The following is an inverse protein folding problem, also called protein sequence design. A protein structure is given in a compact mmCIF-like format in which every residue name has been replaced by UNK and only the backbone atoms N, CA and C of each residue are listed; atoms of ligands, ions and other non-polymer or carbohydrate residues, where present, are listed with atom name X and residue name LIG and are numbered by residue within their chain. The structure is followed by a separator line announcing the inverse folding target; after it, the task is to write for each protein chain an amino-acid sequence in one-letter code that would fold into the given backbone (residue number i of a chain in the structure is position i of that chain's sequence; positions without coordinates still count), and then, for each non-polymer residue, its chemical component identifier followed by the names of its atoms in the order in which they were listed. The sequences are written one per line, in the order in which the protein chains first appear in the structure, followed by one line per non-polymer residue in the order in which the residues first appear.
data_IF_731597778829
#
_entry.id   IF_731597778829
#
_cell.length_a   1.000
_cell.length_b   1.000
_cell.length_c   1.000
_cell.angle_alpha   90.00
_cell.angle_beta   90.00
_cell.angle_gamma   90.00
#
_symmetry.space_group_name_H-M   'P 1'
#
loop_
_entity.id
_entity.type
_entity.pdbx_description
1 polymer ?
#
# COMPACT_ATOMS: atom_id res chain seq x y z
N UNK A 1 4.34 -11.13 -12.31
CA UNK A 1 4.42 -10.58 -11.03
C UNK A 1 6.13 -9.54 -11.34
N UNK A 2 7.16 -9.92 -11.29
CA UNK A 2 8.06 -9.33 -11.61
C UNK A 2 7.98 -8.00 -12.43
N UNK A 3 6.84 -7.76 -13.30
CA UNK A 3 6.41 -6.98 -14.42
C UNK A 3 5.77 -5.67 -13.83
N UNK A 4 5.02 -6.40 -12.48
CA UNK A 4 4.36 -5.29 -11.63
C UNK A 4 5.23 -5.03 -10.43
N UNK A 5 6.05 -5.83 -9.90
CA UNK A 5 7.03 -5.28 -9.54
C UNK A 5 8.14 -4.17 -9.54
N UNK A 6 8.32 -4.62 -10.70
CA UNK A 6 9.26 -3.42 -11.66
C UNK A 6 8.45 -2.73 -11.65
N UNK A 7 6.89 -1.72 -12.38
CA UNK A 7 6.54 -0.58 -12.40
C UNK A 7 6.53 -0.27 -11.29
N UNK A 8 6.12 -1.30 -10.00
CA UNK A 8 6.05 -0.65 -8.43
C UNK A 8 7.50 0.38 -7.85
N UNK A 9 8.38 -0.40 -8.60
CA UNK A 9 9.93 -0.08 -8.00
C UNK A 9 10.00 1.37 -9.14
N UNK A 10 9.62 1.05 -10.06
CA UNK A 10 10.03 2.36 -10.86
C UNK A 10 9.03 3.36 -10.74
N UNK A 11 8.17 3.29 -10.33
CA UNK A 11 6.79 4.35 -9.64
C UNK A 11 7.65 5.02 -8.48
N UNK A 12 8.24 4.33 -6.98
CA UNK A 12 8.33 4.74 -6.40
C UNK A 12 9.80 5.50 -6.44
N UNK A 13 10.48 4.91 -7.29
CA UNK A 13 12.20 5.74 -7.54
C UNK A 13 11.76 6.68 -8.39
N UNK A 14 10.59 7.10 -9.20
CA UNK A 14 10.72 8.86 -9.86
C UNK A 14 10.46 9.48 -9.33
N UNK A 15 9.54 8.93 -7.74
CA UNK A 15 9.46 10.21 -6.81
C UNK A 15 10.12 10.63 -6.54
N UNK A 16 11.58 10.24 -6.26
CA UNK A 16 12.86 10.53 -5.59
C UNK A 16 12.69 10.84 -3.87
N UNK A 17 11.08 10.59 -3.66
CA UNK A 17 11.37 10.77 -1.79
C UNK A 17 11.96 9.75 -1.29
N UNK A 18 11.79 8.83 -0.90
CA UNK A 18 12.13 7.56 -0.79
C UNK A 18 13.06 6.60 -1.90
N UNK A 19 14.15 6.15 -0.84
CA UNK A 19 15.32 5.28 -1.59
C UNK A 19 14.48 3.78 -1.69
N UNK A 20 14.54 3.60 -3.07
CA UNK A 20 14.47 2.34 -3.45
C UNK A 20 15.76 1.30 -4.45
N UNK A 21 16.12 0.43 -4.48
CA UNK A 21 16.76 -0.22 -5.48
C UNK A 21 16.53 0.18 -7.04
N UNK A 22 17.04 0.43 -7.57
CA UNK A 22 16.80 1.52 -8.68
C UNK A 22 16.76 -0.46 -9.64
N UNK A 23 15.32 -0.62 -10.56
CA UNK A 23 14.66 -1.38 -11.41
C UNK A 23 15.27 -1.17 -12.53
N UNK A 24 15.82 -1.96 -12.95
CA UNK A 24 16.58 -2.50 -14.38
C UNK A 24 16.12 -2.68 -15.52
N UNK A 25 15.60 -4.25 -15.83
CA UNK A 25 14.65 -4.83 -16.46
C UNK A 25 13.86 -5.67 -15.88
N UNK A 26 12.79 -5.74 -15.80
CA UNK A 26 11.92 -7.27 -16.16
C UNK A 26 12.19 -7.93 -17.45
N UNK A 27 12.59 -9.15 -17.50
CA UNK A 27 12.29 -10.55 -18.41
C UNK A 27 12.38 -11.65 -18.55
N UNK A 28 12.19 -12.62 -19.36
CA UNK A 28 12.18 -13.94 -19.86
C UNK A 28 13.22 -14.56 -20.09
N UNK A 29 13.66 -15.76 -19.12
CA UNK A 29 14.88 -16.56 -20.18
C UNK A 29 14.40 -17.48 -20.17
N UNK A 30 13.85 -18.33 -21.29
CA UNK A 30 13.32 -19.64 -21.25
C UNK A 30 12.09 -19.46 -20.69
N UNK A 31 12.17 -20.96 -19.70
CA UNK A 31 10.76 -20.75 -18.57
C UNK A 31 10.90 -20.02 -17.31
N UNK A 32 12.11 -19.11 -16.88
CA UNK A 32 12.31 -18.65 -15.90
C UNK A 32 11.42 -17.21 -16.17
N UNK A 33 11.14 -15.85 -14.91
CA UNK A 33 11.28 -15.33 -15.08
C UNK A 33 11.72 -14.66 -14.23
N UNK A 34 12.83 -12.91 -14.22
CA UNK A 34 13.73 -12.57 -13.63
C UNK A 34 12.91 -11.11 -13.60
N UNK A 35 13.86 -10.79 -12.38
CA UNK A 35 13.76 -9.02 -12.14
C UNK A 35 15.58 -9.16 -11.87
N UNK A 36 15.92 -7.94 -12.74
CA UNK A 36 17.10 -7.20 -12.15
C UNK A 36 16.99 -5.83 -12.12
N UNK A 37 17.59 -5.57 -10.87
CA UNK A 37 17.54 -4.12 -10.14
C UNK A 37 19.24 -4.21 -9.66
N UNK A 38 19.36 -2.65 -9.64
CA UNK A 38 20.30 -2.00 -8.16
C UNK A 38 21.01 -3.21 -7.28
N UNK A 39 21.78 -3.34 -7.01
CA UNK A 39 22.45 -4.00 -5.85
C UNK A 39 22.25 -3.28 -4.72
N UNK A 40 22.13 -3.52 -3.45
CA UNK A 40 22.74 -2.66 -2.07
C UNK A 40 23.04 -3.61 -0.92
N UNK A 41 23.59 -3.03 -0.02
CA UNK A 41 23.87 -3.60 1.06
C UNK A 41 23.00 -3.28 1.89
N UNK A 42 22.05 -4.07 2.62
CA UNK A 42 21.11 -3.72 3.57
C UNK A 42 21.37 -3.92 4.43
N UNK A 43 21.31 -3.62 5.80
CA UNK A 43 21.53 -4.00 7.30
C UNK A 43 20.00 -3.60 7.73
N UNK A 44 19.95 -3.78 9.07
CA UNK A 44 18.36 -3.43 9.53
C UNK A 44 18.30 -1.79 10.01
N UNK A 45 17.33 -1.30 10.11
CA UNK A 45 16.50 -0.08 10.31
C UNK A 45 16.88 0.43 12.21
N UNK A 46 17.66 0.69 11.71
CA UNK A 46 18.43 1.07 13.27
C UNK A 46 17.09 2.19 13.94
N UNK A 47 17.26 3.42 13.04
CA UNK A 47 16.53 4.86 13.46
C UNK A 47 15.19 5.17 12.58
N UNK A 48 14.39 4.33 12.59
CA UNK A 48 13.20 4.96 11.26
C UNK A 48 12.84 6.26 11.41
N UNK A 49 13.36 7.34 12.10
CA UNK A 49 13.06 8.56 12.01
C UNK A 49 12.82 9.33 10.53
N UNK A 50 14.35 8.81 9.87
CA UNK A 50 14.08 9.86 7.90
C UNK A 50 13.26 8.90 7.45
N UNK A 51 13.42 7.56 7.65
CA UNK A 51 12.08 6.78 6.71
C UNK A 51 10.70 7.30 7.05
N UNK A 52 10.60 7.42 8.06
CA UNK A 52 8.97 7.78 8.52
C UNK A 52 9.05 9.70 7.78
N UNK A 53 9.51 10.15 7.54
CA UNK A 53 9.65 11.59 7.14
C UNK A 53 9.38 11.31 5.41
N UNK A 54 10.52 10.17 5.19
CA UNK A 54 10.21 9.93 3.81
C UNK A 54 9.33 9.00 2.73
N UNK A 55 8.81 8.39 3.88
CA UNK A 55 7.35 7.55 3.36
C UNK A 55 6.23 8.99 3.24
N UNK A 56 6.34 9.47 4.84
CA UNK A 56 4.98 10.75 4.27
C UNK A 56 5.08 11.19 3.02
N UNK A 57 6.48 12.06 2.71
CA UNK A 57 6.95 12.45 1.12
C UNK A 57 6.57 11.92 0.37
N UNK A 58 6.68 10.37 -0.07
CA UNK A 58 6.12 9.74 -0.83
C UNK A 58 4.38 9.55 -1.01
N UNK A 59 3.99 9.35 0.07
CA UNK A 59 2.46 9.72 -0.05
C UNK A 59 1.79 10.87 -0.11
N UNK A 60 2.66 12.18 -0.34
CA UNK A 60 2.12 13.22 -0.32
C UNK A 60 2.65 14.06 -1.30
N UNK A 61 3.32 13.05 -2.16
CA UNK A 61 3.61 13.30 -3.51
C UNK A 61 3.08 14.03 -4.30
N UNK A 62 2.21 12.43 -4.66
CA UNK A 62 0.94 12.70 -5.77
C UNK A 62 -0.34 13.39 -5.38
N UNK A 63 -0.90 13.75 -4.12
CA UNK A 63 -1.39 13.95 -3.17
C UNK A 63 -0.87 15.80 -3.65
N UNK A 64 0.05 16.33 -3.55
CA UNK A 64 0.35 17.74 -3.75
C UNK A 64 0.73 17.81 -5.42
N UNK A 65 0.72 16.80 -6.50
CA UNK A 65 0.80 17.23 -7.62
C UNK A 65 -0.89 17.50 -8.04
N UNK A 66 -1.75 16.51 -7.46
CA UNK A 66 -3.30 16.66 -7.73
C UNK A 66 -3.41 18.06 -7.50
N UNK A 67 -3.30 18.89 -6.04
CA UNK A 67 -4.10 20.27 -5.05
C UNK A 67 -3.19 20.89 -6.09
N UNK A 68 -1.91 21.48 -6.38
CA UNK A 68 -1.33 21.77 -7.52
C UNK A 68 -1.92 22.07 -8.73
N UNK A 69 -2.23 21.17 -9.02
CA UNK A 69 -2.39 21.10 -10.93
C UNK A 69 -4.58 21.56 -10.89
N UNK A 70 -4.79 21.26 -9.35
CA UNK A 70 -6.29 21.79 -9.17
C UNK A 70 -6.19 23.87 -8.81
N UNK A 71 -5.30 24.45 -8.21
CA UNK A 71 -5.06 25.68 -8.08
C UNK A 71 -4.56 25.85 -9.26
N UNK A 72 -3.72 26.17 -9.86
CA UNK A 72 -2.95 26.38 -11.51
C UNK A 72 -3.87 26.24 -12.41
N UNK A 73 -4.84 25.74 -12.55
CA UNK A 73 -5.95 25.86 -13.52
C UNK A 73 -6.61 27.66 -13.78
N UNK A 74 -5.78 28.14 -12.72
CA UNK A 74 -6.25 29.90 -12.61
C UNK A 74 -4.74 30.86 -13.16
N UNK A 75 -3.62 30.43 -12.70
CA UNK A 75 -2.62 31.44 -13.14
C UNK A 75 -0.95 29.97 -13.69
N UNK A 76 -0.62 30.74 -14.66
CA UNK A 76 0.58 29.87 -15.08
C UNK A 76 1.71 30.01 -14.05
N UNK A 77 2.08 28.67 -13.74
CA UNK A 77 3.41 27.95 -12.88
C UNK A 77 3.64 26.84 -13.55
N UNK A 78 4.87 27.09 -12.96
CA UNK A 78 5.78 25.94 -13.54
C UNK A 78 5.21 24.16 -13.49
N UNK A 79 5.44 23.49 -14.57
CA UNK A 79 5.17 22.64 -14.66
C UNK A 79 5.50 20.93 -13.98
N UNK A 80 5.42 20.52 -13.42
CA UNK A 80 5.87 19.11 -13.02
C UNK A 80 5.57 18.07 -14.08
N UNK A 81 6.57 17.73 -14.51
CA UNK A 81 6.95 16.77 -15.55
C UNK A 81 6.10 15.73 -15.33
N UNK A 82 5.58 15.22 -14.07
CA UNK A 82 4.73 14.29 -13.68
C UNK A 82 3.19 14.40 -13.73
N UNK A 83 2.24 14.13 -14.52
CA UNK A 83 1.32 14.39 -14.45
C UNK A 83 0.97 13.41 -13.44
N UNK A 84 -0.50 14.42 -12.69
CA UNK A 84 -0.86 13.30 -11.55
C UNK A 84 -1.89 12.47 -11.63
N UNK A 85 -1.96 11.26 -10.59
CA UNK A 85 -2.90 9.97 -11.22
C UNK A 85 -4.38 10.84 -10.17
N UNK A 86 -5.23 11.04 -10.66
CA UNK A 86 -6.84 11.25 -9.71
C UNK A 86 -7.92 9.92 -9.47
N UNK A 87 -7.02 8.83 -9.79
CA UNK A 87 -7.83 7.65 -9.56
C UNK A 87 -7.12 6.69 -8.53
N UNK A 88 -8.04 5.47 -8.05
CA UNK A 88 -7.13 4.65 -6.99
C UNK A 88 -7.28 3.28 -7.56
N UNK A 89 -5.94 3.17 -8.44
CA UNK A 89 -5.55 1.52 -8.88
C UNK A 89 -4.20 1.67 -9.44
N UNK A 90 -3.35 0.90 -10.36
CA UNK A 90 -2.57 0.91 -10.58
C UNK A 90 -2.11 0.61 -12.23
N UNK A 91 -1.82 1.21 -12.72
CA UNK A 91 -1.96 1.10 -14.70
C UNK A 91 -1.40 -0.52 -15.00
N UNK A 92 -0.57 -1.17 -13.86
CA UNK A 92 -0.10 -2.41 -14.57
C UNK A 92 -0.39 -3.43 -13.27
N UNK A 93 -1.13 -4.95 -13.29
CA UNK A 93 -1.11 -5.80 -12.21
C UNK A 93 0.04 -6.18 -11.35
N UNK A 94 -0.13 -5.73 -10.08
CA UNK A 94 1.03 -5.88 -8.89
C UNK A 94 0.96 -7.41 -8.33
N UNK A 95 1.35 -7.80 -7.79
CA UNK A 95 1.33 -8.73 -6.78
C UNK A 95 1.81 -8.83 -5.45
N UNK A 96 0.70 -9.15 -4.05
CA UNK A 96 1.16 -8.86 -2.62
C UNK A 96 1.25 -10.32 -2.20
N UNK A 97 3.10 -10.44 -1.89
CA UNK A 97 3.23 -12.40 -1.83
C UNK A 97 3.41 -12.81 -3.37
N UNK A 98 2.72 -13.60 -3.70
CA UNK A 98 2.03 -14.36 -4.96
C UNK A 98 0.87 -14.30 -5.44
N UNK A 99 -0.13 -13.84 -4.99
CA UNK A 99 -1.53 -13.24 -4.82
C UNK A 99 -1.51 -11.82 -5.98
N UNK A 100 -2.01 -11.78 -7.19
CA UNK A 100 -2.25 -11.21 -7.67
C UNK A 100 -3.27 -10.07 -7.67
N UNK A 101 -2.90 -8.54 -7.70
CA UNK A 101 -3.91 -7.24 -7.07
C UNK A 101 -4.71 -7.00 -8.37
N UNK A 102 -6.08 -6.65 -8.10
CA UNK A 102 -7.27 -6.30 -9.08
C UNK A 102 -6.69 -4.76 -8.82
N UNK A 103 -6.17 -4.65 -9.90
CA UNK A 103 -5.62 -2.76 -9.61
C UNK A 103 -6.10 -1.89 -10.46
N UNK A 104 -7.38 -2.67 -11.35
CA UNK A 104 -8.60 -1.37 -12.58
C UNK A 104 -8.79 -0.36 -11.59
N UNK A 105 -8.47 0.53 -12.21
CA UNK A 105 -8.58 1.69 -11.72
C UNK A 105 -10.27 2.64 -10.96
N UNK A 106 -10.69 3.05 -10.00
CA UNK A 106 -11.82 3.12 -10.07
C UNK A 106 -11.90 4.83 -9.39
N UNK A 107 -13.07 5.41 -9.58
CA UNK A 107 -12.97 7.09 -8.82
C UNK A 107 -12.75 6.80 -7.69
N UNK A 108 -13.59 6.34 -6.38
CA UNK A 108 -13.57 6.47 -4.54
C UNK A 108 -12.72 5.34 -4.97
N UNK A 109 -12.32 5.28 -2.94
CA UNK A 109 -11.43 4.43 -2.79
C UNK A 109 -11.86 3.28 -2.21
N UNK A 110 -13.43 3.68 -1.61
CA UNK A 110 -14.15 2.59 -1.29
C UNK A 110 -14.55 1.53 -2.14
N UNK A 111 -14.86 2.22 -3.09
CA UNK A 111 -15.00 1.22 -4.29
C UNK A 111 -13.91 -0.15 -4.49
N UNK A 112 -12.50 0.54 -4.73
CA UNK A 112 -11.06 0.04 -4.98
C UNK A 112 -10.89 -0.73 -3.66
N UNK A 113 -10.81 -0.37 -2.78
CA UNK A 113 -10.74 -1.35 -1.67
C UNK A 113 -11.84 -2.88 -0.93
N UNK A 114 -12.95 -2.21 -1.12
CA UNK A 114 -13.99 -3.50 -1.06
C UNK A 114 -13.39 -4.75 -2.11
N UNK A 115 -13.37 -4.30 -3.48
CA UNK A 115 -12.82 -4.89 -4.61
C UNK A 115 -11.85 -5.93 -3.87
N UNK A 116 -10.86 -5.54 -3.30
CA UNK A 116 -9.60 -5.87 -3.08
C UNK A 116 -9.97 -6.92 -1.52
N UNK A 117 -10.82 -6.78 -1.08
CA UNK A 117 -11.33 -7.72 -0.33
C UNK A 117 -12.03 -8.47 -0.62
N UNK A 118 -12.78 -8.44 -1.51
CA UNK A 118 -13.49 -9.31 -2.09
C UNK A 118 -12.59 -10.55 -2.53
N UNK A 119 -12.06 -10.30 -3.63
CA UNK A 119 -10.94 -10.80 -4.59
C UNK A 119 -9.99 -12.26 -3.24
N UNK A 120 -9.44 -11.43 -2.13
CA UNK A 120 -9.30 -12.35 -0.80
C UNK A 120 -10.35 -13.27 -0.66
N UNK A 121 -11.62 -13.19 -0.28
CA UNK A 121 -12.73 -13.75 -0.28
C UNK A 121 -12.46 -14.43 -0.89
N UNK A 122 -12.61 -14.33 -2.02
CA UNK A 122 -13.16 -15.55 -3.26
C UNK A 122 -12.02 -16.48 -2.75
N UNK A 123 -10.39 -15.91 -2.92
CA UNK A 123 -9.53 -17.47 -2.46
C UNK A 123 -10.17 -17.99 -1.26
N UNK A 124 -10.42 -17.39 -0.23
CA UNK A 124 -10.66 -18.26 1.34
C UNK A 124 -11.98 -19.06 0.54
N UNK A 125 -13.19 -18.46 -0.09
CA UNK A 125 -13.86 -19.48 -0.63
C UNK A 125 -13.70 -20.55 -1.29
N UNK A 126 -12.90 -20.39 -2.41
CA UNK A 126 -12.37 -21.35 -2.94
C UNK A 126 -11.61 -22.37 -2.31
N UNK A 127 -10.69 -22.04 -1.59
CA UNK A 127 -9.28 -23.30 -0.88
C UNK A 127 -9.47 -23.61 0.00
N UNK A 128 -10.42 -22.89 1.45
CA UNK A 128 -11.14 -23.18 2.67
C UNK A 128 -12.78 -23.43 2.75
N UNK A 129 -13.20 -23.58 1.71
CA UNK A 129 -14.41 -23.48 1.84
C UNK A 129 -15.40 -22.78 2.60
N UNK A 130 -14.69 -21.94 3.66
CA UNK A 130 -15.28 -20.84 4.39
C UNK A 130 -15.85 -19.74 4.00
N UNK A 131 -17.24 -19.70 3.51
CA UNK A 131 -18.43 -18.81 3.35
C UNK A 131 -18.76 -17.55 4.52
N UNK A 132 -18.11 -17.70 5.97
CA UNK A 132 -18.54 -17.08 7.38
C UNK A 132 -17.54 -15.38 7.01
N UNK A 133 -16.17 -15.47 6.69
CA UNK A 133 -15.73 -14.27 6.42
C UNK A 133 -16.88 -12.97 5.13
N UNK A 134 -17.32 -13.82 4.22
CA UNK A 134 -17.57 -13.32 3.27
C UNK A 134 -19.54 -12.67 3.59
N UNK A 135 -19.86 -13.47 4.46
CA UNK A 135 -20.89 -13.19 5.31
C UNK A 135 -21.09 -11.50 6.18
N UNK A 136 -20.38 -11.63 6.74
CA UNK A 136 -19.89 -10.81 7.71
C UNK A 136 -19.54 -9.05 6.95
N UNK A 137 -18.63 -9.59 5.74
CA UNK A 137 -17.85 -8.37 5.04
C UNK A 137 -19.54 -7.80 4.22
N UNK A 138 -20.05 -9.34 3.78
CA UNK A 138 -21.33 -8.19 3.12
C UNK A 138 -22.13 -7.51 3.88
N UNK A 139 -22.40 -7.88 5.56
CA UNK A 139 -23.29 -7.14 6.29
C UNK A 139 -22.62 -5.97 6.95
N UNK A 140 -21.21 -5.64 6.48
CA UNK A 140 -20.39 -4.46 6.78
C UNK A 140 -20.19 -3.57 5.32
N UNK A 141 -20.33 -4.22 4.46
CA UNK A 141 -20.16 -3.10 2.90
C UNK A 141 -20.45 -2.22 2.77
N UNK A 142 -22.64 -2.15 3.29
CA UNK A 142 -23.13 -1.07 3.24
C UNK A 142 -22.94 0.19 3.87
N UNK A 143 -22.10 -0.20 4.88
CA UNK A 143 -21.53 0.94 6.15
C UNK A 143 -19.95 1.48 6.09
N UNK A 144 -19.50 0.58 4.47
CA UNK A 144 -17.87 1.23 4.65
C UNK A 144 -17.53 2.66 4.15
N UNK A 145 -18.73 3.40 3.57
CA UNK A 145 -18.59 5.22 3.63
C UNK A 145 -18.33 5.32 4.36
N UNK A 146 -18.92 4.79 5.51
CA UNK A 146 -19.09 5.99 7.22
C UNK A 146 -17.44 5.80 7.81
N UNK A 147 -16.74 5.12 7.36
CA UNK A 147 -15.60 4.68 8.25
C UNK A 147 -14.41 6.13 7.17
N UNK A 148 -14.84 6.87 6.09
CA UNK A 148 -14.18 7.65 5.60
C UNK A 148 -15.23 9.17 5.23
N UNK A 149 -16.13 9.22 6.35
CA UNK A 149 -16.98 10.57 6.11
C UNK A 149 -15.78 11.81 6.46
N UNK A 150 -16.00 13.13 5.94
CA UNK A 150 -15.44 13.81 6.38
C UNK A 150 -13.90 13.66 6.12
N UNK A 151 -13.50 13.01 5.21
CA UNK A 151 -12.41 12.63 5.12
C UNK A 151 -12.47 13.11 3.37
N UNK A 152 -11.60 14.06 3.07
CA UNK A 152 -10.65 14.17 1.65
C UNK A 152 -9.52 12.88 0.87
N UNK A 153 -10.09 11.88 0.74
CA UNK A 153 -9.45 10.71 0.10
C UNK A 153 -8.54 10.84 -1.20
N UNK A 154 -7.54 11.57 -1.54
CA UNK A 154 -6.94 11.72 -2.66
C UNK A 154 -5.68 10.23 -2.90
N UNK A 155 -5.82 10.08 -4.22
CA UNK A 155 -5.00 8.88 -4.20
C UNK A 155 -3.20 8.99 -3.77
N UNK A 156 -2.92 8.46 -2.99
CA UNK A 156 -0.98 8.41 -2.31
C UNK A 156 -0.52 7.08 -3.25
N UNK A 157 0.59 7.01 -3.80
CA UNK A 157 1.11 6.40 -4.43
C UNK A 157 2.06 5.52 -3.08
N UNK A 158 1.55 4.26 -3.38
CA UNK A 158 1.73 3.29 -1.82
C UNK A 158 3.19 2.32 -2.48
N UNK A 159 3.38 1.74 -1.02
CA UNK A 159 4.40 0.58 -1.51
C UNK A 159 3.35 -0.46 -1.24
N UNK A 160 2.50 -0.49 -1.17
CA UNK A 160 1.50 -1.85 -0.67
C UNK A 160 1.84 -3.21 0.35
N UNK A 161 2.99 -3.11 0.45
CA UNK A 161 3.37 -4.34 1.53
C UNK A 161 4.80 -3.94 2.32
N UNK A 162 4.38 -2.37 3.09
CA UNK A 162 5.38 -2.11 3.31
C UNK A 162 5.18 -2.62 5.71
N UNK A 163 6.16 -4.47 5.36
CA UNK A 163 6.14 -4.63 6.71
C UNK A 163 7.49 -4.25 7.01
N UNK A 164 8.17 -4.89 8.07
CA UNK A 164 9.98 -5.18 8.30
C UNK A 164 10.65 -5.64 7.82
N UNK A 165 9.78 -7.09 6.78
CA UNK A 165 10.69 -7.92 6.14
C UNK A 165 11.37 -6.74 4.58
N UNK A 166 10.27 -5.80 4.17
CA UNK A 166 10.18 -5.19 3.40
C UNK A 166 10.91 -3.56 2.97
N UNK A 167 11.88 -3.17 4.24
CA UNK A 167 12.81 -2.28 4.68
C UNK A 167 13.52 -2.12 5.48
N UNK A 168 15.13 -1.42 4.92
CA UNK A 168 16.01 -1.49 5.27
C UNK A 168 16.87 -0.32 5.82
N UNK A 169 18.32 -0.40 6.07
CA UNK A 169 19.45 0.98 6.11
C UNK A 169 20.53 0.59 5.22
N UNK A 170 20.63 1.72 3.93
CA UNK A 170 21.71 1.29 3.25
C UNK A 170 22.78 2.34 3.33
N UNK A 171 24.13 2.09 3.21
CA UNK A 171 24.96 3.67 3.13
C UNK A 171 24.30 5.33 3.03
N UNK A 172 23.36 4.75 1.68
CA UNK A 172 22.56 6.41 1.55
C UNK A 172 21.30 7.09 2.34
N UNK A 173 21.18 5.66 3.17
CA UNK A 173 20.12 6.36 4.41
C UNK A 173 18.92 4.71 4.16
N UNK A 174 17.47 4.97 4.90
CA UNK A 174 16.28 4.31 4.87
C UNK A 174 16.12 3.74 2.90
N UNK A 175 15.68 2.33 3.19
CA UNK A 175 15.67 1.56 2.21
C UNK A 175 14.11 0.99 1.87
N UNK A 176 13.69 1.07 1.06
CA UNK A 176 12.03 -0.22 0.51
C UNK A 176 11.98 -0.47 -0.57
N UNK A 177 11.69 -1.84 -0.47
CA UNK A 177 11.99 -2.80 -1.10
C UNK A 177 10.51 -4.01 -1.63
N UNK A 178 10.65 -4.78 -2.31
CA UNK A 178 9.52 -5.99 -2.94
C UNK A 178 7.65 -5.01 -2.33
N UNK A 179 7.88 -3.63 -3.48
CA UNK A 179 6.68 -3.62 -3.23
C UNK A 179 5.33 -3.87 -4.16
N UNK A 180 4.64 -3.72 -3.83
CA UNK A 180 2.90 -4.52 -4.27
C UNK A 180 2.14 -3.17 -4.13
N UNK A 181 2.80 -2.28 -5.08
CA UNK A 181 2.41 -0.56 -5.58
C UNK A 181 1.07 -0.89 -6.14
N UNK A 182 0.71 0.68 -5.73
CA UNK A 182 -0.90 1.38 -6.06
C UNK A 182 -1.00 2.20 -5.67
N UNK A 183 -1.91 3.18 -6.27
CA UNK A 183 -2.26 4.42 -5.68
C UNK A 183 -3.55 4.14 -4.94
N UNK A 184 -3.51 4.70 -3.53
CA UNK A 184 -4.79 4.28 -2.52
C UNK A 184 -4.84 5.29 -1.53
N UNK A 185 -5.13 5.11 -0.27
CA UNK A 185 -5.48 5.75 0.82
C UNK A 185 -3.92 5.68 1.57
N UNK A 186 -3.31 6.99 2.25
CA UNK A 186 -1.99 6.57 2.68
C UNK A 186 -1.87 6.11 3.78
N UNK A 187 -3.35 5.98 4.50
CA UNK A 187 -3.16 5.17 5.65
C UNK A 187 -2.75 3.59 5.54
N UNK A 188 -3.32 3.19 4.48
CA UNK A 188 -3.07 1.62 4.33
C UNK A 188 -1.40 1.30 4.13
N UNK A 189 -0.95 1.76 4.01
CA UNK A 189 0.90 0.63 4.43
C UNK A 189 1.20 1.51 6.01
N UNK A 190 0.56 1.92 6.67
CA UNK A 190 0.64 2.15 8.28
C UNK A 190 0.18 0.36 8.67
N UNK A 191 -1.26 0.05 8.19
CA UNK A 191 -1.39 -0.95 8.53
C UNK A 191 -1.14 -1.92 9.09
N UNK A 192 -0.02 -2.81 7.40
CA UNK A 192 0.77 -3.39 7.47
C UNK A 192 1.70 -3.55 8.18
N UNK A 193 2.51 -1.71 8.83
CA UNK A 193 3.41 -1.60 9.42
C UNK A 193 3.53 -2.21 10.83
N UNK A 194 2.24 -2.08 11.54
CA UNK A 194 2.25 -2.28 12.65
C UNK A 194 1.91 -3.49 13.09
N UNK A 195 0.90 -4.74 12.17
CA UNK A 195 1.25 -5.75 11.91
C UNK A 195 2.07 -6.61 13.15
N UNK A 196 3.17 -6.85 12.14
CA UNK A 196 4.61 -7.91 12.52
C UNK A 196 5.69 -7.47 13.41
N UNK A 197 5.04 -6.29 13.70
CA UNK A 197 6.84 -5.42 14.45
C UNK A 197 7.73 -5.16 13.28
N UNK A 198 8.90 -4.94 13.77
CA UNK A 198 9.89 -4.64 13.08
C UNK A 198 10.33 -2.94 12.61
N UNK A 199 9.25 -2.09 12.79
CA UNK A 199 9.71 -0.69 12.86
C UNK A 199 9.82 -0.13 14.30
N UNK A 200 10.62 0.94 14.60
CA UNK A 200 10.55 1.41 15.37
C UNK A 200 9.68 2.68 15.64
N UNK A 201 8.92 3.23 17.15
CA UNK A 201 8.29 4.16 17.07
C UNK A 201 8.47 5.65 16.76
N UNK A 202 10.02 5.88 16.16
CA UNK A 202 10.36 6.83 15.87
C UNK A 202 9.79 7.35 14.20
N UNK A 203 9.52 6.06 13.29
CA UNK A 203 8.85 5.85 12.02
C UNK A 203 7.46 7.11 12.26
N UNK A 204 6.14 6.20 13.08
CA UNK A 204 5.06 6.57 13.15
C UNK A 204 4.97 7.74 13.99
N UNK A 205 6.14 8.56 14.51
CA UNK A 205 6.07 9.72 14.95
C UNK A 205 6.47 10.45 14.30
N UNK A 206 7.45 10.32 13.45
CA UNK A 206 8.08 11.21 12.25
C UNK A 206 6.73 11.90 11.19
N UNK A 207 6.37 10.57 10.78
CA UNK A 207 5.49 10.23 9.72
C UNK A 207 4.18 11.24 10.38
N UNK A 208 3.49 11.08 11.55
CA UNK A 208 2.22 11.82 11.87
C UNK A 208 3.02 13.27 12.29
N UNK A 209 4.11 13.84 12.41
CA UNK A 209 4.29 15.25 11.55
C UNK A 209 4.21 15.72 11.20
N UNK A 210 4.03 15.06 9.65
CA UNK A 210 3.69 15.43 8.87
C UNK A 210 2.70 15.30 8.09
N UNK A 211 1.79 13.99 8.43
CA UNK A 211 0.50 13.64 8.15
C UNK A 211 -0.17 13.46 9.18
N UNK A 212 -0.83 14.17 9.75
CA UNK A 212 -1.65 13.89 11.22
C UNK A 212 -2.56 12.91 11.11
N UNK A 213 -3.15 12.25 12.22
CA UNK A 213 -3.93 11.29 12.59
C UNK A 213 -5.33 11.48 12.28
N UNK A 214 -6.22 11.70 11.26
CA UNK A 214 -7.62 12.49 11.07
C UNK A 214 -8.02 11.35 12.23
N UNK A 215 -9.65 12.03 12.59
CA UNK A 215 -10.36 11.56 13.21
C UNK A 215 -11.14 9.93 12.56
N UNK A 216 -11.55 8.71 13.26
CA UNK A 216 -11.57 7.62 13.13
C UNK A 216 -10.36 6.60 12.33
N UNK A 217 -8.95 7.11 12.75
CA UNK A 217 -7.57 6.77 12.08
C UNK A 217 -7.77 4.80 12.69
N UNK A 218 -7.87 4.70 14.02
CA UNK A 218 -7.70 3.60 14.70
C UNK A 218 -8.46 2.59 13.73
N UNK A 219 -9.99 2.71 13.40
CA UNK A 219 -10.90 1.72 12.84
C UNK A 219 -10.54 1.18 11.29
N UNK A 220 -9.97 2.83 10.76
CA UNK A 220 -9.26 2.30 9.54
C UNK A 220 -8.32 1.50 9.38
N UNK A 221 -7.20 1.92 10.23
CA UNK A 221 -6.10 0.54 10.38
C UNK A 221 -6.67 -0.53 10.35
N UNK A 222 -7.62 -1.04 11.55
CA UNK A 222 -8.27 -2.42 11.67
C UNK A 222 -8.64 -2.31 10.24
N UNK A 223 -9.23 -2.13 9.46
CA UNK A 223 -9.86 -2.58 8.20
C UNK A 223 -9.00 -2.21 7.67
N UNK A 224 -7.69 -1.61 7.21
CA UNK A 224 -6.80 -2.48 6.36
C UNK A 224 -6.07 -3.63 6.84
N UNK A 225 -5.67 -3.83 8.32
CA UNK A 225 -5.17 -4.81 8.85
C UNK A 225 -5.97 -6.04 8.57
N UNK A 226 -7.56 -5.88 8.72
CA UNK A 226 -7.75 -7.02 7.82
C UNK A 226 -8.09 -7.75 6.08
N UNK A 227 -7.64 -6.91 5.36
CA UNK A 227 -6.94 -6.71 4.36
C UNK A 227 -5.48 -7.96 4.42
N UNK A 228 -4.52 -7.33 5.00
CA UNK A 228 -3.40 -7.76 5.27
C UNK A 228 -3.49 -9.26 5.85
N UNK A 229 -4.30 -9.67 6.83
CA UNK A 229 -4.76 -11.02 7.56
C UNK A 229 -5.31 -11.83 6.55
N UNK A 230 -6.08 -11.30 5.40
CA UNK A 230 -6.59 -12.33 4.31
C UNK A 230 -5.51 -12.51 3.71
N UNK A 231 -5.05 -11.78 3.31
CA UNK A 231 -3.88 -12.28 2.34
C UNK A 231 -2.63 -13.34 2.93
N UNK A 232 -2.31 -12.99 4.11
CA UNK A 232 -1.97 -13.88 5.21
C UNK A 232 -2.41 -15.48 5.17
N UNK A 233 -3.59 -15.47 5.37
CA UNK A 233 -4.69 -16.70 5.39
C UNK A 233 -4.27 -17.39 4.39
N UNK A 234 -4.54 -16.68 2.99
CA UNK A 234 -4.59 -17.50 1.64
C UNK A 234 -3.23 -17.25 1.43
N UNK A 235 -2.06 -16.82 2.21
CA UNK A 235 -0.80 -17.23 1.57
C UNK A 235 0.30 -18.61 1.90
N UNK A 236 -0.34 -18.50 3.61
CA UNK A 236 0.37 -19.40 4.81
C UNK A 236 -1.02 -20.29 5.99
N UNK A 237 -1.94 -20.16 5.49
CA UNK A 237 -3.36 -21.15 5.80
C UNK A 237 -4.07 -20.43 7.10
N UNK A 238 -4.56 -21.26 7.71
CA UNK A 238 -5.59 -20.81 9.01
C UNK A 238 -5.15 -20.29 9.75
N UNK A 239 -3.92 -20.59 10.13
CA UNK A 239 -3.05 -19.42 11.61
C UNK A 239 -3.84 -18.08 11.54
N UNK A 240 -4.05 -17.15 10.51
CA UNK A 240 -4.75 -15.78 10.55
C UNK A 240 -6.17 -15.98 10.35
N UNK A 241 -6.80 -16.80 10.72
CA UNK A 241 -8.16 -17.14 10.52
C UNK A 241 -9.06 -16.13 11.41
N UNK A 242 -8.36 -16.45 13.00
CA UNK A 242 -8.92 -16.07 13.53
C UNK A 242 -9.12 -14.24 13.81
N UNK A 243 -7.49 -14.00 13.58
CA UNK A 243 -7.34 -12.51 13.51
C UNK A 243 -8.39 -11.89 12.39
N UNK A 244 -8.45 -12.33 11.30
CA UNK A 244 -9.82 -12.41 10.43
C UNK A 244 -11.33 -12.04 10.86
N UNK A 245 -11.53 -12.88 11.46
CA UNK A 245 -12.91 -13.13 12.16
C UNK A 245 -13.10 -12.16 13.43
N UNK A 246 -11.49 -11.64 14.27
CA UNK A 246 -11.86 -11.16 14.88
C UNK A 246 -12.29 -9.43 14.19
N UNK A 247 -11.65 -8.78 13.63
CA UNK A 247 -11.83 -7.81 12.73
C UNK A 247 -13.17 -7.75 12.84
N UNK A 248 -13.84 -8.49 11.35
CA UNK A 248 -15.22 -9.13 11.01
C UNK A 248 -16.12 -8.65 11.59
N UNK A 249 -15.85 -9.42 12.67
CA UNK A 249 -17.18 -9.17 14.18
C UNK A 249 -16.94 -7.86 14.72
N UNK A 250 -16.16 -6.86 14.94
CA UNK A 250 -16.14 -5.93 15.32
C UNK A 250 -16.57 -4.43 14.53
N UNK A 251 -16.65 -5.03 13.03
CA UNK A 251 -16.85 -4.10 12.00
C UNK A 251 -18.34 -3.50 11.74
#
# INVERSE_FOLDING_TARGET
MFEGEFAGLDAIYQTGKILVPKPLKAFSYGKTYCLAMEHKEIGSLENGTLLGEQLADLHLDNINLIRNKQKNSFVGSENSDREPETRFGFPVRTSCGFIPQNNQFTKTWEEFFARKIDDQLAIIEREYHDMKPRQLWNQFLPKISSYFEGQEILPSLLHGDLWGGNAGECSSGPIVFDPAAFYGHHEYDLAIATMFGGFPSSVFKAYHKKIPKERGFENRQQLYQLFHYLNHWSHFGGGYKSSCMSILKSL
#
